data_IF_620921603473
#
_entry.id   IF_620921603473
#
_cell.length_a   1.000
_cell.length_b   1.000
_cell.length_c   1.000
_cell.angle_alpha   90.00
_cell.angle_beta   90.00
_cell.angle_gamma   90.00
#
_symmetry.space_group_name_H-M   'P 1'
#
loop_
_entity.id
_entity.type
_entity.pdbx_description
1 polymer ?
#
# COMPACT_ATOMS: atom_id res chain seq x y z
N UNK A 1 -8.94 2.58 46.04
CA UNK A 1 -9.61 2.59 45.39
C UNK A 1 -10.49 3.98 46.00
N UNK A 2 -11.11 5.21 45.60
CA UNK A 2 -11.99 5.77 45.91
C UNK A 2 -13.13 5.53 44.78
N UNK A 3 -14.26 5.54 45.88
CA UNK A 3 -15.57 5.39 45.85
C UNK A 3 -16.12 6.28 44.14
N UNK A 4 -15.58 7.44 44.02
CA UNK A 4 -15.94 7.60 42.28
C UNK A 4 -15.07 6.98 41.33
N UNK A 5 -13.86 6.45 41.71
CA UNK A 5 -13.36 5.78 40.47
C UNK A 5 -13.45 4.28 40.70
N UNK A 6 -14.37 3.59 41.17
CA UNK A 6 -15.41 2.48 40.85
C UNK A 6 -16.05 2.48 40.09
N UNK A 7 -17.20 3.88 40.59
CA UNK A 7 -18.37 4.24 40.05
C UNK A 7 -18.14 4.13 38.50
N UNK A 8 -17.13 5.06 38.23
CA UNK A 8 -17.16 5.48 37.04
C UNK A 8 -16.07 4.03 35.92
N UNK A 9 -15.83 3.21 36.79
CA UNK A 9 -15.20 1.98 36.26
C UNK A 9 -16.43 1.05 35.86
N UNK A 10 -17.64 1.22 36.56
CA UNK A 10 -18.65 0.58 36.56
C UNK A 10 -19.52 0.87 34.97
N UNK A 11 -18.99 2.29 34.68
CA UNK A 11 -20.03 3.10 33.62
C UNK A 11 -19.55 3.07 32.39
N UNK A 12 -17.79 2.10 32.61
CA UNK A 12 -16.34 1.84 30.89
C UNK A 12 -17.46 0.36 30.36
N UNK A 13 -18.42 0.81 29.61
CA UNK A 13 -18.95 -0.41 28.69
C UNK A 13 -18.28 -1.22 27.88
N UNK A 14 -17.55 -0.20 26.96
CA UNK A 14 -16.93 -0.64 25.82
C UNK A 14 -15.45 -0.58 25.58
N UNK A 15 -14.63 -1.22 26.93
CA UNK A 15 -13.19 -1.11 26.59
C UNK A 15 -12.47 -1.49 25.57
N UNK A 16 -11.12 -1.26 24.84
CA UNK A 16 -10.85 -1.62 23.56
C UNK A 16 -9.74 -2.92 24.76
N UNK A 17 -9.40 -4.27 23.62
CA UNK A 17 -8.85 -5.43 23.76
C UNK A 17 -7.28 -5.33 23.32
N UNK A 18 -6.54 -4.33 22.95
CA UNK A 18 -5.36 -4.36 22.48
C UNK A 18 -4.19 -3.97 22.97
N UNK A 19 -4.54 -4.30 24.72
CA UNK A 19 -3.37 -4.21 25.64
C UNK A 19 -2.37 -3.35 25.69
N UNK A 20 -1.30 -3.42 25.19
CA UNK A 20 0.14 -2.70 24.98
C UNK A 20 0.61 -2.02 23.77
N UNK A 21 -0.39 -2.48 22.81
CA UNK A 21 -0.38 -2.31 21.32
C UNK A 21 -0.99 -0.75 21.57
N UNK A 22 0.29 0.23 21.07
CA UNK A 22 -0.74 1.79 20.66
C UNK A 22 -1.58 1.82 19.63
N UNK A 23 -2.36 2.84 19.41
CA UNK A 23 -3.28 3.12 18.44
C UNK A 23 -2.60 3.88 17.10
N UNK A 24 -1.62 3.79 17.21
CA UNK A 24 -0.42 3.98 16.06
C UNK A 24 0.14 3.33 15.36
N UNK A 25 0.48 1.89 16.44
CA UNK A 25 0.50 0.65 15.57
C UNK A 25 0.04 -0.20 14.97
N UNK A 26 -1.50 0.04 15.95
CA UNK A 26 -2.85 -0.86 15.18
C UNK A 26 -3.55 -0.10 13.77
N UNK A 27 -3.44 1.25 13.72
CA UNK A 27 -3.38 2.21 12.30
C UNK A 27 -2.27 1.59 11.30
N UNK A 28 -1.12 1.54 11.51
CA UNK A 28 0.01 1.16 10.51
C UNK A 28 -0.29 -0.54 10.07
N UNK A 29 -0.36 -1.17 11.11
CA UNK A 29 -0.99 -2.40 10.63
C UNK A 29 -1.81 -2.56 10.06
N UNK A 30 -3.12 -2.34 10.14
CA UNK A 30 -4.56 -2.34 9.35
C UNK A 30 -4.02 -1.31 8.16
N UNK A 31 -3.57 -0.35 7.94
CA UNK A 31 -2.93 0.51 6.32
C UNK A 31 -2.21 -0.77 5.86
N UNK A 32 -1.04 -1.35 6.65
CA UNK A 32 -0.35 -2.70 5.64
C UNK A 32 -1.27 -3.52 5.43
N UNK A 33 -2.10 -4.06 6.09
CA UNK A 33 -3.07 -5.24 5.89
C UNK A 33 -3.88 -4.81 4.71
N UNK A 34 -4.70 -3.67 4.14
CA UNK A 34 -5.26 -2.99 3.33
C UNK A 34 -3.93 -2.97 1.85
N UNK A 35 -4.55 -3.17 0.81
CA UNK A 35 -4.08 -3.13 -0.64
C UNK A 35 -4.47 -1.55 -1.11
N UNK A 36 -5.38 -1.00 -0.64
CA UNK A 36 -5.52 0.47 -0.85
C UNK A 36 -4.52 1.24 -0.05
N UNK A 37 -4.19 2.79 -0.46
CA UNK A 37 -3.12 3.25 0.03
C UNK A 37 -4.45 4.24 1.24
N UNK A 38 -5.54 4.00 1.08
CA UNK A 38 -6.39 4.74 2.22
C UNK A 38 -6.63 4.59 3.53
N UNK A 39 -6.34 5.60 4.22
CA UNK A 39 -6.57 5.29 5.87
C UNK A 39 -7.69 5.10 6.50
N UNK A 40 -7.68 3.78 7.40
CA UNK A 40 -8.31 3.26 7.52
C UNK A 40 -9.94 4.27 8.37
N UNK A 41 -10.81 3.38 8.36
CA UNK A 41 -12.41 4.14 8.75
C UNK A 41 -11.99 4.20 10.04
N UNK A 42 -12.88 4.88 11.26
CA UNK A 42 -13.16 5.36 12.24
C UNK A 42 -14.06 3.80 13.01
N UNK A 43 -14.88 3.00 12.01
CA UNK A 43 -15.83 1.96 12.40
C UNK A 43 -14.60 1.00 12.20
N UNK A 44 -13.55 0.64 11.21
CA UNK A 44 -12.52 -0.54 11.25
C UNK A 44 -11.66 -0.28 12.01
N UNK A 45 -11.55 0.68 12.26
CA UNK A 45 -10.83 0.96 13.89
C UNK A 45 -11.38 0.76 14.89
N UNK A 46 -12.67 1.09 14.97
CA UNK A 46 -13.02 0.83 16.37
C UNK A 46 -13.29 -1.31 16.12
N UNK A 47 -13.47 -1.73 15.54
CA UNK A 47 -13.91 -3.00 15.75
C UNK A 47 -12.48 -4.00 15.40
N UNK A 48 -11.41 -3.41 15.11
CA UNK A 48 -10.32 -3.91 15.35
C UNK A 48 -9.60 -3.91 16.79
N UNK A 49 -10.03 -2.85 17.24
CA UNK A 49 -9.49 -2.43 18.21
C UNK A 49 -10.08 -3.15 19.82
N UNK A 50 -11.63 -3.43 19.08
CA UNK A 50 -12.31 -4.22 20.11
C UNK A 50 -12.53 -5.63 20.18
N UNK A 51 -11.70 -6.36 19.07
CA UNK A 51 -11.43 -7.47 18.89
C UNK A 51 -10.70 -8.18 20.08
N UNK A 52 -11.57 -9.68 20.55
CA UNK A 52 -10.84 -10.40 21.84
C UNK A 52 -10.25 -11.27 21.06
N UNK A 53 -8.82 -11.37 21.62
CA UNK A 53 -8.11 -12.51 21.36
C UNK A 53 -9.14 -14.05 20.85
N UNK A 54 -8.91 -14.59 20.10
CA UNK A 54 -9.50 -16.12 19.95
C UNK A 54 -9.09 -16.88 20.99
N UNK A 55 -10.00 -17.98 21.42
CA UNK A 55 -9.63 -18.75 22.35
C UNK A 55 -8.97 -18.28 23.99
N UNK A 56 -9.67 -17.22 24.23
CA UNK A 56 -9.72 -16.32 25.48
C UNK A 56 -11.37 -16.29 26.04
N UNK A 57 -11.31 -16.67 27.31
CA UNK A 57 -12.84 -16.21 27.74
C UNK A 57 -12.52 -15.10 28.60
N UNK A 58 -13.26 -14.51 28.93
CA UNK A 58 -13.86 -12.63 29.63
C UNK A 58 -14.99 -12.56 30.28
N UNK A 59 -14.84 -12.31 31.61
CA UNK A 59 -15.38 -12.68 32.79
C UNK A 59 -16.58 -11.55 32.40
N UNK A 60 -16.58 -10.35 31.52
CA UNK A 60 -17.61 -9.27 31.34
C UNK A 60 -18.53 -9.99 29.69
N UNK A 61 -19.75 -9.66 29.58
CA UNK A 61 -20.26 -9.55 28.41
C UNK A 61 -19.79 -8.62 27.23
N UNK A 62 -19.66 -8.72 26.14
CA UNK A 62 -19.43 -7.98 24.79
C UNK A 62 -20.65 -7.73 24.18
N UNK A 63 -21.86 -7.56 24.95
CA UNK A 63 -23.04 -7.25 24.31
C UNK A 63 -22.58 -5.48 23.71
N UNK A 64 -22.28 -4.70 25.34
CA UNK A 64 -22.89 -3.33 23.96
C UNK A 64 -21.62 -3.23 22.78
N UNK A 65 -20.90 -4.20 22.75
CA UNK A 65 -19.52 -3.70 21.70
C UNK A 65 -20.72 -4.26 20.21
N UNK A 66 -20.69 -5.71 20.57
CA UNK A 66 -21.24 -6.25 19.66
C UNK A 66 -23.21 -5.64 18.80
N UNK A 67 -23.52 -5.01 19.42
CA UNK A 67 -24.69 -3.87 19.62
C UNK A 67 -24.37 -2.91 18.67
N UNK A 68 -23.09 -2.82 19.15
CA UNK A 68 -22.95 -0.72 18.12
C UNK A 68 -22.18 -1.07 17.12
N UNK A 69 -21.47 -2.59 17.37
CA UNK A 69 -20.53 -3.04 15.69
C UNK A 69 -21.98 -3.24 14.46
N UNK A 70 -22.57 -3.71 15.13
CA UNK A 70 -24.22 -4.66 13.74
C UNK A 70 -24.94 -3.05 14.03
N UNK A 71 -24.96 -2.22 14.58
CA UNK A 71 -25.39 -0.62 14.32
C UNK A 71 -25.13 0.25 13.09
N UNK A 72 -23.38 -0.03 13.31
CA UNK A 72 -22.78 0.67 12.71
C UNK A 72 -22.91 -0.60 11.20
N UNK A 73 -22.98 -1.40 11.02
CA UNK A 73 -23.15 -2.05 9.79
C UNK A 73 -24.45 -2.40 8.87
N UNK A 74 -25.57 -2.12 9.66
CA UNK A 74 -27.04 -1.76 9.50
C UNK A 74 -26.66 -0.78 8.94
N UNK A 75 -26.15 0.78 9.35
CA UNK A 75 -26.20 2.10 8.45
C UNK A 75 -25.24 2.04 7.42
N UNK A 76 -24.10 1.28 7.50
CA UNK A 76 -23.33 0.94 6.28
C UNK A 76 -24.15 0.52 4.96
N UNK A 77 -24.82 -0.69 5.44
CA UNK A 77 -25.85 -1.02 4.39
C UNK A 77 -26.75 -0.22 4.20
N UNK A 78 -27.84 0.02 4.56
CA UNK A 78 -28.47 1.32 4.38
C UNK A 78 -27.85 2.60 3.28
N UNK A 79 -26.96 2.84 3.67
CA UNK A 79 -26.31 3.49 2.81
C UNK A 79 -26.18 3.22 1.21
N UNK A 80 -25.91 2.25 0.90
CA UNK A 80 -25.43 1.66 -0.25
C UNK A 80 -26.64 1.61 -0.86
N UNK A 81 -27.74 1.29 -0.67
CA UNK A 81 -29.15 1.67 -1.34
C UNK A 81 -29.51 3.16 -1.73
N UNK A 82 -29.14 3.99 -0.51
CA UNK A 82 -29.63 5.64 -0.56
C UNK A 82 -29.07 6.13 -1.24
N UNK A 83 -27.93 6.13 -1.57
CA UNK A 83 -27.04 6.39 -2.70
C UNK A 83 -26.63 8.03 -2.51
N UNK A 84 -27.25 9.04 -1.43
CA UNK A 84 -27.62 10.22 -1.74
C UNK A 84 -25.87 11.05 -0.72
N UNK A 85 -25.66 10.51 0.22
CA UNK A 85 -25.27 11.61 1.31
C UNK A 85 -23.73 9.59 2.17
N UNK A 86 -22.35 10.22 1.60
CA UNK A 86 -22.18 9.52 3.05
C UNK A 86 -21.87 9.53 4.58
N UNK A 87 -23.17 8.93 5.22
CA UNK A 87 -22.72 9.00 6.37
C UNK A 87 -22.18 8.36 7.60
N UNK A 88 -20.96 9.22 7.94
CA UNK A 88 -19.76 8.39 9.39
C UNK A 88 -20.85 7.31 9.92
N UNK A 89 -21.06 6.36 9.62
CA UNK A 89 -21.26 5.29 10.99
C UNK A 89 -20.83 4.99 12.38
N UNK A 90 -19.50 5.64 12.46
CA UNK A 90 -18.95 5.63 13.83
C UNK A 90 -19.58 6.26 14.55
N UNK A 91 -19.78 8.01 13.92
CA UNK A 91 -20.12 9.19 14.11
C UNK A 91 -21.72 8.79 14.59
N UNK A 92 -22.64 8.41 13.70
CA UNK A 92 -23.92 8.23 14.37
C UNK A 92 -24.24 7.36 15.38
N UNK A 93 -23.46 5.63 15.57
CA UNK A 93 -23.93 5.19 16.78
C UNK A 93 -23.40 5.72 17.81
N UNK A 94 -22.13 6.24 18.38
CA UNK A 94 -21.28 7.23 18.93
C UNK A 94 -21.27 8.15 19.62
N UNK A 95 -22.23 9.05 18.37
CA UNK A 95 -22.92 10.00 18.44
C UNK A 95 -21.41 11.53 18.70
N UNK A 96 -22.19 12.68 18.17
CA UNK A 96 -21.15 14.16 18.40
C UNK A 96 -20.13 13.37 19.14
N UNK A 97 -18.49 13.78 18.41
CA UNK A 97 -17.37 14.08 19.17
C UNK A 97 -17.54 15.11 20.20
N UNK A 98 -16.12 14.61 21.43
CA UNK A 98 -16.62 15.35 22.36
C UNK A 98 -15.12 16.56 22.32
N UNK A 99 -16.32 18.11 22.29
CA UNK A 99 -15.19 18.99 22.35
C UNK A 99 -13.35 18.47 22.70
N UNK A 100 -12.73 18.49 23.80
CA UNK A 100 -11.70 18.50 24.49
C UNK A 100 -10.69 17.27 24.02
N UNK A 101 -11.51 15.88 23.48
CA UNK A 101 -10.56 14.93 23.19
C UNK A 101 -11.37 13.85 21.70
N UNK A 102 -10.41 13.44 21.28
CA UNK A 102 -10.77 12.80 20.57
C UNK A 102 -10.70 10.99 20.29
N UNK A 103 -12.19 10.20 20.48
CA UNK A 103 -12.15 9.30 20.41
C UNK A 103 -11.07 8.35 19.10
N UNK A 104 -10.64 7.51 19.69
CA UNK A 104 -10.16 6.42 18.81
C UNK A 104 -8.52 7.13 18.34
N UNK A 105 -7.98 7.93 18.57
CA UNK A 105 -6.83 8.65 18.35
C UNK A 105 -5.92 8.32 19.79
N UNK A 106 -5.82 7.50 20.55
CA UNK A 106 -4.79 7.59 21.49
C UNK A 106 -5.09 8.66 23.02
N UNK A 107 -4.47 8.64 23.69
CA UNK A 107 -4.21 9.60 25.10
C UNK A 107 -4.28 10.51 24.83
N UNK A 108 -5.03 11.34 25.09
CA UNK A 108 -4.28 12.58 24.80
C UNK A 108 -4.92 13.79 23.84
N UNK A 109 -5.25 13.45 22.45
CA UNK A 109 -4.89 13.58 21.15
C UNK A 109 -6.23 14.60 21.26
N UNK A 110 -5.99 15.80 21.11
CA UNK A 110 -7.33 16.86 21.04
C UNK A 110 -7.39 17.19 19.29
N UNK A 111 -8.29 17.75 18.82
CA UNK A 111 -8.59 18.48 17.49
C UNK A 111 -7.72 19.19 17.06
N UNK A 112 -7.39 20.30 18.06
CA UNK A 112 -5.93 21.15 17.65
C UNK A 112 -4.60 20.43 17.98
N UNK A 113 -4.23 19.59 18.24
CA UNK A 113 -3.30 18.85 18.48
C UNK A 113 -2.81 17.75 17.00
N UNK A 114 -4.18 17.77 16.73
CA UNK A 114 -4.26 17.46 15.28
C UNK A 114 -3.99 18.59 13.93
N UNK A 115 -4.49 19.53 14.15
CA UNK A 115 -4.51 20.17 13.24
C UNK A 115 -3.23 21.24 13.18
N UNK A 116 -2.72 21.40 14.38
CA UNK A 116 -1.55 22.13 14.83
C UNK A 116 -0.28 21.13 14.11
N UNK A 117 -0.17 19.96 13.58
CA UNK A 117 0.57 18.90 12.70
C UNK A 117 0.48 19.70 10.94
N UNK A 118 -0.75 20.53 10.70
CA UNK A 118 -0.64 20.88 9.44
C UNK A 118 -0.07 22.60 9.24
N UNK A 119 0.14 23.52 10.40
CA UNK A 119 0.79 25.00 11.11
C UNK A 119 2.01 24.61 11.22
N UNK A 120 3.20 23.43 10.57
CA UNK A 120 4.56 24.25 11.07
C UNK A 120 5.23 23.61 9.65
N UNK A 121 4.64 23.69 8.50
CA UNK A 121 5.23 23.60 7.46
C UNK A 121 5.10 25.13 6.82
N UNK A 122 5.10 26.07 7.65
CA UNK A 122 5.75 27.54 6.75
C UNK A 122 7.44 27.90 7.69
N UNK A 123 8.04 27.28 6.92
CA UNK A 123 9.67 27.71 7.00
C UNK A 123 10.45 26.27 5.55
N UNK A 124 10.23 25.98 4.84
CA UNK A 124 11.49 25.55 3.90
C UNK A 124 10.84 25.38 2.74
N UNK A 125 9.88 26.31 2.16
CA UNK A 125 9.98 26.26 0.24
C UNK A 125 11.20 26.00 -0.96
N UNK A 126 12.29 26.17 0.05
CA UNK A 126 13.40 26.30 -1.10
C UNK A 126 14.11 24.65 -0.73
N UNK A 127 14.17 24.26 0.45
CA UNK A 127 14.46 22.67 0.26
C UNK A 127 13.54 21.56 -0.29
N UNK A 128 12.48 22.15 -0.84
CA UNK A 128 11.41 20.76 -1.45
C UNK A 128 11.45 20.84 -3.14
N UNK A 129 12.04 22.64 -3.50
CA UNK A 129 12.31 22.99 -5.02
C UNK A 129 13.34 21.96 -5.19
N UNK A 130 14.26 22.52 -4.49
CA UNK A 130 15.92 21.90 -5.02
C UNK A 130 16.15 20.42 -4.88
N UNK A 131 15.08 19.62 -4.17
CA UNK A 131 14.81 18.24 -3.99
C UNK A 131 14.44 17.79 -5.08
N UNK A 132 13.21 18.42 -5.48
CA UNK A 132 12.72 18.40 -6.96
C UNK A 132 13.38 17.77 -8.24
N UNK A 133 14.20 19.26 -8.05
CA UNK A 133 14.96 19.63 -9.26
C UNK A 133 15.98 19.14 -9.13
N UNK A 134 16.60 18.10 -8.04
CA UNK A 134 17.60 17.37 -8.01
C UNK A 134 17.11 15.63 -8.56
N UNK A 135 15.52 14.93 -8.57
CA UNK A 135 15.09 14.13 -8.61
C UNK A 135 14.62 14.20 -10.31
N UNK A 136 14.27 15.58 -10.58
CA UNK A 136 14.09 15.34 -12.13
C UNK A 136 15.71 15.24 -12.99
N UNK A 137 16.66 16.17 -12.41
CA UNK A 137 17.94 16.05 -13.40
C UNK A 137 18.43 14.39 -13.29
N UNK A 138 18.13 13.49 -12.04
CA UNK A 138 17.73 12.28 -12.02
C UNK A 138 17.55 11.27 -13.27
N UNK A 139 16.21 11.45 -13.22
CA UNK A 139 15.12 10.91 -14.11
C UNK A 139 15.86 10.57 -15.48
N UNK A 140 16.39 12.39 -15.64
CA UNK A 140 16.76 12.86 -17.40
C UNK A 140 17.99 12.25 -17.52
N UNK A 141 18.61 11.46 -16.60
CA UNK A 141 20.02 10.99 -16.69
C UNK A 141 20.07 9.50 -16.71
N UNK A 142 18.50 9.31 -16.22
CA UNK A 142 18.47 8.01 -16.24
C UNK A 142 17.09 7.57 -17.50
N UNK A 143 17.13 8.27 -18.11
CA UNK A 143 16.35 7.73 -19.58
C UNK A 143 17.49 8.15 -20.76
N UNK A 144 18.37 9.42 -20.73
CA UNK A 144 19.60 9.09 -21.26
C UNK A 144 20.46 7.95 -21.29
N UNK A 145 20.54 6.80 -20.59
CA UNK A 145 21.37 5.89 -20.14
C UNK A 145 20.55 4.61 -20.63
N UNK A 146 18.95 4.95 -20.41
CA UNK A 146 18.26 3.79 -21.11
C UNK A 146 18.10 4.10 -23.03
N UNK A 147 18.21 5.11 -23.35
CA UNK A 147 18.56 5.21 -24.42
C UNK A 147 19.82 4.16 -25.53
N UNK A 148 20.99 5.15 -24.39
CA UNK A 148 22.34 4.58 -24.58
C UNK A 148 22.30 3.07 -24.89
N UNK A 149 21.74 2.45 -23.76
CA UNK A 149 21.54 0.82 -23.39
C UNK A 149 20.75 0.35 -24.76
N UNK A 150 19.64 0.83 -25.43
CA UNK A 150 19.05 0.41 -26.31
C UNK A 150 19.68 0.02 -27.47
N UNK A 151 20.26 1.43 -28.12
CA UNK A 151 21.17 1.88 -28.93
C UNK A 151 22.13 0.26 -29.18
N UNK A 152 23.06 0.42 -27.73
CA UNK A 152 23.85 -0.80 -27.74
C UNK A 152 23.25 -2.08 -27.69
N UNK A 153 22.38 -2.48 -27.83
CA UNK A 153 21.81 -3.86 -27.45
C UNK A 153 21.07 -4.13 -29.32
N UNK A 154 20.80 -2.80 -29.65
CA UNK A 154 20.41 -2.89 -31.06
C UNK A 154 21.62 -3.47 -32.24
N UNK A 155 22.87 -2.17 -31.48
CA UNK A 155 24.08 -3.01 -32.49
C UNK A 155 24.08 -4.51 -32.36
N UNK A 156 24.38 -4.87 -31.11
CA UNK A 156 24.77 -6.08 -30.72
C UNK A 156 23.86 -6.95 -31.55
N UNK A 157 22.35 -7.04 -31.64
CA UNK A 157 21.34 -7.44 -32.23
C UNK A 157 22.23 -7.56 -33.46
N UNK A 158 22.21 -6.27 -34.20
CA UNK A 158 22.43 -6.42 -35.64
C UNK A 158 23.56 -7.44 -35.83
N UNK A 159 25.10 -6.87 -35.37
CA UNK A 159 26.16 -7.83 -35.41
C UNK A 159 25.70 -9.33 -35.23
N UNK A 160 25.09 -9.79 -34.49
CA UNK A 160 25.00 -11.02 -34.20
C UNK A 160 24.41 -11.48 -35.08
N UNK A 161 23.70 -10.90 -35.66
CA UNK A 161 22.93 -10.98 -36.89
C UNK A 161 23.28 -11.19 -38.38
N UNK A 162 24.65 -10.68 -38.26
CA UNK A 162 25.49 -10.45 -39.59
C UNK A 162 26.32 -11.75 -39.48
N UNK A 163 27.07 -12.05 -38.31
CA UNK A 163 27.37 -13.07 -37.81
C UNK A 163 26.74 -14.66 -38.24
N UNK A 164 25.87 -14.36 -37.81
CA UNK A 164 24.87 -15.71 -38.35
C UNK A 164 24.50 -15.83 -39.95
N UNK A 165 24.28 -14.81 -39.98
CA UNK A 165 24.31 -14.87 -41.81
C UNK A 165 25.74 -15.65 -42.64
N UNK A 166 26.66 -14.23 -42.07
CA UNK A 166 27.79 -15.46 -42.51
C UNK A 166 28.69 -16.36 -42.31
N UNK A 167 28.00 -17.12 -41.03
CA UNK A 167 28.60 -18.63 -41.04
C UNK A 167 27.61 -19.74 -41.92
N UNK A 168 26.33 -19.29 -41.97
CA UNK A 168 25.31 -19.75 -43.08
C UNK A 168 26.11 -19.71 -44.88
N UNK A 169 26.70 -18.93 -45.09
CA UNK A 169 27.23 -18.72 -46.30
C UNK A 169 27.96 -19.29 -46.21
N UNK A 170 28.84 -19.46 -45.54
CA UNK A 170 30.44 -20.54 -45.39
C UNK A 170 29.70 -21.47 -45.58
N UNK A 171 29.04 -21.91 -44.20
CA UNK A 171 28.58 -23.62 -44.70
C UNK A 171 28.07 -23.93 -46.05
N UNK A 172 27.31 -23.05 -46.23
CA UNK A 172 27.01 -23.47 -47.56
C UNK A 172 27.32 -23.48 -49.08
N UNK A 173 28.66 -22.48 -49.11
CA UNK A 173 29.26 -22.78 -50.03
C UNK A 173 30.38 -23.52 -49.76
N UNK A 174 30.73 -23.99 -49.11
CA UNK A 174 31.35 -25.72 -48.63
C UNK A 174 30.36 -26.74 -49.02
N UNK A 175 29.28 -27.06 -48.59
CA UNK A 175 28.36 -27.90 -49.20
C UNK A 175 27.98 -27.85 -50.81
N UNK A 176 27.95 -26.82 -51.53
CA UNK A 176 27.70 -26.58 -52.63
C UNK A 176 29.61 -26.68 -53.76
N UNK A 177 30.45 -26.91 -52.42
CA UNK A 177 31.95 -26.99 -53.37
C UNK A 177 32.23 -28.45 -53.20
N UNK A 178 31.90 -29.16 -52.42
CA UNK A 178 32.01 -30.49 -51.72
C UNK A 178 30.72 -31.38 -53.24
N UNK A 179 29.90 -30.62 -53.46
CA UNK A 179 28.79 -31.30 -54.38
C UNK A 179 29.12 -31.08 -56.00
N UNK A 180 30.22 -29.97 -55.90
CA UNK A 180 30.99 -29.78 -57.79
C UNK A 180 32.31 -30.76 -57.98
N UNK A 181 32.83 -31.78 -57.41
CA UNK A 181 34.05 -32.23 -56.87
C UNK A 181 33.95 -33.91 -57.35
N UNK A 182 32.91 -34.12 -57.16
CA UNK A 182 32.62 -35.78 -57.92
C UNK A 182 31.96 -35.90 -59.22
N UNK A 183 32.07 -35.50 -60.48
CA UNK A 183 31.56 -35.72 -61.44
C UNK A 183 33.11 -35.11 -62.63
N UNK A 184 34.08 -35.28 -62.13
CA UNK A 184 35.54 -35.34 -62.89
C UNK A 184 36.52 -36.02 -63.07
N UNK A 185 35.99 -37.63 -62.87
CA UNK A 185 36.95 -38.73 -62.66
C UNK A 185 36.33 -39.80 -63.20
N UNK A 186 35.39 -39.59 -64.11
CA UNK A 186 35.33 -41.24 -64.74
C UNK A 186 35.22 -41.10 -66.76
N UNK A 187 36.50 -40.48 -67.41
CA UNK A 187 36.65 -41.07 -68.46
C UNK A 187 38.27 -41.14 -68.69
N UNK A 188 38.86 -42.24 -69.09
CA UNK A 188 39.90 -42.27 -69.90
C UNK A 188 40.62 -43.68 -69.32
N UNK A 189 40.88 -44.89 -70.42
CA UNK A 189 41.68 -45.78 -70.68
C UNK A 189 40.97 -46.99 -69.56
#
# INVERSE_FOLDING_TARGET
>A
MSKANSENRKKLKNPHTVGKKSFALVRNDLEKERETNDTPSLKEFFVVTRKRKPNRSYKDTDEDKTSKIAEMENIEMQQNEDGNETIDAFASVMGSEHPRRLRLYGRGVTKTTLKGKVGNFEASSNATNDLVKKMEDRMLRIEEKIEEQKEQFDQQKTTMRQEIVEDVITKLQREQNEQSGDESSEDIT
#
